data_IF_500360437295
#
_entry.id   IF_500360437295
#
_cell.length_a   1.000
_cell.length_b   1.000
_cell.length_c   1.000
_cell.angle_alpha   90.00
_cell.angle_beta   90.00
_cell.angle_gamma   90.00
#
_symmetry.space_group_name_H-M   'P 1'
#
loop_
_entity.id
_entity.type
_entity.pdbx_description
1 polymer ?
#
# COMPACT_ATOMS: atom_id res chain seq x y z
N UNK A 1 -38.96 -28.23 -53.02
CA UNK A 1 -39.55 -26.73 -51.93
C UNK A 1 -38.30 -26.56 -50.87
N UNK A 2 -38.37 -25.15 -50.69
CA UNK A 2 -36.68 -25.09 -49.53
C UNK A 2 -37.39 -24.63 -48.39
N UNK A 3 -36.51 -25.46 -47.40
CA UNK A 3 -37.04 -25.22 -45.91
C UNK A 3 -36.41 -24.15 -45.65
N UNK A 4 -37.33 -23.25 -44.92
CA UNK A 4 -36.92 -21.81 -44.72
C UNK A 4 -35.76 -21.82 -43.47
N UNK A 5 -34.85 -20.93 -43.93
CA UNK A 5 -33.20 -21.37 -42.51
C UNK A 5 -33.76 -20.42 -41.54
N UNK A 6 -35.10 -20.05 -40.90
CA UNK A 6 -35.36 -20.34 -39.84
C UNK A 6 -35.81 -20.95 -38.75
N UNK A 7 -35.40 -22.34 -39.70
CA UNK A 7 -36.74 -23.94 -38.09
C UNK A 7 -34.69 -24.47 -38.29
N UNK A 8 -33.90 -23.78 -38.18
CA UNK A 8 -32.31 -25.03 -37.87
C UNK A 8 -32.02 -23.63 -36.58
N UNK A 9 -32.95 -23.17 -36.13
CA UNK A 9 -32.49 -22.41 -34.64
C UNK A 9 -33.52 -22.63 -33.45
N UNK A 10 -34.64 -23.30 -33.35
CA UNK A 10 -35.40 -23.56 -32.90
C UNK A 10 -35.78 -24.06 -31.93
N UNK A 11 -35.64 -24.38 -30.72
CA UNK A 11 -36.33 -25.65 -29.93
C UNK A 11 -37.70 -25.59 -29.36
N UNK A 12 -38.44 -26.70 -29.32
CA UNK A 12 -39.69 -26.90 -29.32
C UNK A 12 -39.56 -27.71 -28.26
N UNK A 13 -41.02 -27.05 -26.98
CA UNK A 13 -41.43 -28.24 -25.65
C UNK A 13 -42.58 -28.32 -25.76
N UNK A 14 -42.99 -29.82 -26.14
CA UNK A 14 -44.20 -30.33 -25.86
C UNK A 14 -44.62 -30.34 -23.85
N UNK A 15 -45.50 -29.19 -24.05
CA UNK A 15 -46.07 -29.08 -22.16
C UNK A 15 -47.29 -29.90 -22.49
N UNK A 16 -47.55 -30.62 -21.65
CA UNK A 16 -48.75 -31.84 -21.82
C UNK A 16 -49.91 -31.80 -21.89
N UNK A 17 -50.43 -29.89 -21.67
CA UNK A 17 -51.66 -29.44 -22.26
C UNK A 17 -51.37 -28.49 -22.91
N UNK A 18 -51.03 -28.53 -23.77
CA UNK A 18 -51.03 -27.65 -25.69
C UNK A 18 -51.07 -28.59 -26.71
N UNK A 19 -51.57 -28.01 -27.63
CA UNK A 19 -51.34 -28.80 -28.82
C UNK A 19 -50.06 -28.38 -29.83
N UNK A 20 -49.79 -27.08 -29.49
CA UNK A 20 -48.54 -26.65 -29.75
C UNK A 20 -47.20 -26.45 -29.02
N UNK A 21 -46.06 -26.99 -29.54
CA UNK A 21 -45.00 -26.82 -28.95
C UNK A 21 -44.35 -25.63 -28.29
N UNK A 22 -44.60 -25.41 -27.50
CA UNK A 22 -43.73 -23.78 -26.76
C UNK A 22 -42.45 -23.48 -27.57
N UNK A 23 -42.95 -22.72 -28.29
CA UNK A 23 -41.58 -21.75 -28.75
C UNK A 23 -40.75 -21.18 -28.04
N UNK A 24 -39.27 -21.22 -27.74
CA UNK A 24 -38.79 -20.49 -26.59
C UNK A 24 -37.63 -19.57 -27.42
N UNK A 25 -37.41 -18.72 -27.17
CA UNK A 25 -36.20 -17.39 -27.90
C UNK A 25 -35.38 -17.99 -27.73
N UNK A 26 -34.55 -17.82 -28.84
CA UNK A 26 -32.88 -17.92 -29.50
C UNK A 26 -32.35 -18.81 -28.53
N UNK A 27 -31.94 -19.97 -28.51
CA UNK A 27 -31.09 -21.35 -27.71
C UNK A 27 -29.79 -20.52 -28.53
N UNK A 28 -28.66 -20.10 -28.10
CA UNK A 28 -27.04 -19.94 -28.27
C UNK A 28 -26.42 -21.01 -28.76
N UNK A 29 -26.14 -22.05 -29.36
CA UNK A 29 -25.91 -23.44 -29.69
C UNK A 29 -25.07 -23.09 -30.24
N UNK A 30 -23.50 -24.30 -30.27
CA UNK A 30 -22.44 -24.00 -30.64
C UNK A 30 -22.07 -25.96 -30.67
N UNK A 31 -21.66 -26.24 -32.08
CA UNK A 31 -21.43 -27.65 -31.99
C UNK A 31 -20.07 -28.05 -31.25
N UNK A 32 -18.77 -26.97 -31.00
CA UNK A 32 -18.06 -27.29 -30.46
C UNK A 32 -17.28 -26.11 -30.04
N UNK A 33 -16.86 -26.30 -28.63
CA UNK A 33 -16.23 -25.33 -27.90
C UNK A 33 -14.84 -24.61 -28.07
N UNK A 34 -14.03 -25.66 -29.35
CA UNK A 34 -12.68 -24.89 -29.68
C UNK A 34 -12.83 -23.09 -29.86
N UNK A 35 -13.57 -22.60 -30.54
CA UNK A 35 -14.33 -21.33 -31.42
C UNK A 35 -14.35 -20.23 -29.98
N UNK A 36 -14.73 -21.18 -28.73
CA UNK A 36 -14.88 -20.24 -27.47
C UNK A 36 -13.90 -19.59 -26.55
N UNK A 37 -13.90 -18.71 -25.84
CA UNK A 37 -12.85 -18.44 -24.90
C UNK A 37 -12.67 -19.52 -24.05
N UNK A 38 -11.58 -19.63 -23.54
CA UNK A 38 -11.51 -21.12 -22.49
C UNK A 38 -11.78 -20.39 -21.52
N UNK A 39 -11.77 -19.04 -20.79
CA UNK A 39 -12.56 -18.67 -19.65
C UNK A 39 -14.40 -18.92 -19.64
N UNK A 40 -14.66 -18.81 -21.09
CA UNK A 40 -16.09 -18.81 -21.42
C UNK A 40 -16.98 -20.39 -21.40
N UNK A 41 -15.93 -21.35 -21.94
CA UNK A 41 -16.23 -22.69 -22.20
C UNK A 41 -17.05 -23.52 -21.34
N UNK A 42 -16.65 -22.91 -19.81
CA UNK A 42 -17.73 -23.49 -18.90
C UNK A 42 -18.96 -23.18 -18.59
N UNK A 43 -19.43 -22.18 -18.91
CA UNK A 43 -20.83 -21.30 -19.78
C UNK A 43 -21.72 -22.49 -20.62
N UNK A 44 -20.82 -23.11 -21.09
CA UNK A 44 -21.21 -23.86 -22.27
C UNK A 44 -21.90 -25.33 -21.63
N UNK A 45 -23.24 -25.83 -21.77
CA UNK A 45 -23.50 -27.22 -20.81
C UNK A 45 -23.63 -27.99 -22.26
N UNK A 46 -23.27 -29.26 -22.08
CA UNK A 46 -23.38 -30.12 -23.56
C UNK A 46 -25.36 -30.71 -23.27
N UNK A 47 -25.48 -30.75 -24.51
CA UNK A 47 -26.73 -31.60 -24.39
C UNK A 47 -26.76 -32.87 -24.24
N UNK A 48 -27.98 -33.55 -23.70
CA UNK A 48 -28.45 -34.89 -23.26
C UNK A 48 -28.37 -35.47 -24.73
N UNK A 49 -28.66 -34.95 -25.63
CA UNK A 49 -28.49 -36.28 -26.99
C UNK A 49 -26.93 -36.23 -27.64
N UNK A 50 -25.90 -35.68 -27.02
CA UNK A 50 -24.75 -35.60 -27.34
C UNK A 50 -24.23 -35.00 -28.76
N UNK A 51 -24.97 -34.20 -28.91
CA UNK A 51 -24.58 -33.56 -30.11
C UNK A 51 -24.49 -31.85 -30.11
N UNK A 52 -23.93 -31.24 -29.36
CA UNK A 52 -23.72 -29.69 -28.90
C UNK A 52 -23.79 -29.61 -27.50
N UNK A 53 -23.87 -27.93 -27.33
CA UNK A 53 -23.76 -27.06 -26.39
C UNK A 53 -24.16 -26.08 -26.65
N UNK A 54 -25.03 -25.76 -24.78
CA UNK A 54 -26.04 -24.66 -25.42
C UNK A 54 -25.32 -23.66 -23.99
N UNK A 55 -25.30 -22.29 -24.20
CA UNK A 55 -24.71 -21.58 -23.12
C UNK A 55 -25.71 -21.33 -22.14
N UNK A 56 -25.85 -21.53 -21.05
CA UNK A 56 -26.05 -20.74 -19.53
C UNK A 56 -25.81 -19.33 -19.58
N UNK A 57 -26.67 -18.76 -19.58
CA UNK A 57 -26.80 -17.22 -19.36
C UNK A 57 -26.15 -16.84 -17.95
N UNK A 58 -26.34 -17.67 -17.28
CA UNK A 58 -26.33 -17.50 -15.52
C UNK A 58 -24.84 -17.48 -15.06
N UNK A 59 -24.34 -18.89 -16.00
CA UNK A 59 -22.59 -19.30 -16.06
C UNK A 59 -21.98 -18.32 -16.60
N UNK A 60 -22.39 -17.59 -17.99
CA UNK A 60 -21.73 -16.66 -18.27
C UNK A 60 -21.81 -15.30 -18.13
N UNK A 61 -22.96 -15.05 -17.35
CA UNK A 61 -22.77 -13.46 -16.08
C UNK A 61 -21.93 -14.10 -15.52
N UNK A 62 -21.93 -14.79 -14.29
CA UNK A 62 -20.46 -15.24 -13.56
C UNK A 62 -19.49 -15.16 -14.00
N UNK A 63 -19.16 -15.63 -15.15
CA UNK A 63 -17.82 -15.35 -15.51
C UNK A 63 -17.35 -14.36 -15.93
N UNK A 64 -18.60 -13.67 -16.48
CA UNK A 64 -18.17 -12.44 -16.65
C UNK A 64 -18.18 -10.83 -15.50
N UNK A 65 -19.11 -11.29 -14.29
CA UNK A 65 -18.68 -10.68 -13.17
C UNK A 65 -17.16 -10.68 -12.71
N UNK A 66 -16.65 -12.18 -12.32
CA UNK A 66 -15.57 -13.13 -12.01
C UNK A 66 -14.24 -12.18 -12.80
N UNK A 67 -14.47 -12.44 -13.78
CA UNK A 67 -13.52 -11.64 -14.81
C UNK A 67 -13.09 -9.49 -15.30
N UNK A 68 -14.25 -9.53 -14.43
CA UNK A 68 -14.31 -8.00 -14.15
C UNK A 68 -13.71 -7.88 -12.80
N UNK A 69 -13.72 -8.51 -11.67
CA UNK A 69 -13.35 -8.82 -10.76
C UNK A 69 -11.72 -8.95 -10.29
N UNK A 70 -11.65 -10.31 -11.19
CA UNK A 70 -10.16 -10.40 -11.11
C UNK A 70 -9.22 -8.94 -11.72
N UNK A 71 -10.01 -8.80 -13.17
CA UNK A 71 -9.51 -7.20 -13.34
C UNK A 71 -8.94 -5.97 -12.70
N UNK A 72 -10.26 -5.85 -11.85
CA UNK A 72 -9.86 -5.16 -10.44
C UNK A 72 -9.07 -5.24 -9.44
N UNK A 73 -9.14 -6.41 -9.04
CA UNK A 73 -8.35 -7.36 -8.16
C UNK A 73 -6.72 -6.92 -8.30
N UNK A 74 -6.12 -7.45 -9.64
CA UNK A 74 -5.09 -7.02 -10.70
C UNK A 74 -4.61 -6.12 -10.75
N UNK A 75 -5.26 -5.13 -10.69
CA UNK A 75 -5.30 -3.28 -10.92
C UNK A 75 -4.97 -2.81 -9.44
N UNK A 76 -5.27 -3.13 -8.67
CA UNK A 76 -5.58 -2.90 -7.22
C UNK A 76 -3.91 -3.74 -6.86
N UNK A 77 -3.47 -4.74 -7.53
CA UNK A 77 -2.26 -5.29 -6.54
C UNK A 77 -1.61 -4.35 -6.98
N UNK A 78 -1.35 -4.07 -8.58
CA UNK A 78 -0.42 -3.04 -9.62
C UNK A 78 0.05 -1.86 -8.66
N UNK A 79 -1.43 -1.60 -7.75
CA UNK A 79 -0.83 -0.10 -6.99
C UNK A 79 -0.40 -0.21 -5.78
N UNK A 80 -0.73 -1.34 -5.24
CA UNK A 80 0.19 -1.57 -3.77
C UNK A 80 1.19 -1.21 -3.26
N UNK A 81 2.18 -1.74 -4.41
CA UNK A 81 3.71 -1.70 -4.74
C UNK A 81 4.17 -0.63 -4.12
N UNK A 82 3.88 0.72 -5.11
CA UNK A 82 3.69 2.36 -5.11
C UNK A 82 2.93 2.63 -3.69
N UNK A 83 2.17 2.07 -2.94
CA UNK A 83 1.53 2.85 -2.04
C UNK A 83 2.16 2.29 -0.55
N UNK A 84 2.94 1.19 -0.68
CA UNK A 84 3.48 0.59 0.47
C UNK A 84 4.87 1.57 0.24
N UNK A 85 5.63 1.81 -0.70
CA UNK A 85 6.75 2.52 -1.20
C UNK A 85 6.52 3.79 -0.38
N UNK A 86 5.55 4.49 -0.44
CA UNK A 86 4.97 5.52 0.19
C UNK A 86 5.25 6.22 1.43
N UNK A 87 4.22 4.53 1.97
CA UNK A 87 4.47 4.64 3.53
C UNK A 87 5.46 4.43 4.29
N UNK A 88 6.42 3.48 3.33
CA UNK A 88 7.68 3.20 4.19
C UNK A 88 8.40 4.40 4.20
N UNK A 89 8.31 5.33 3.34
CA UNK A 89 9.07 6.34 3.41
C UNK A 89 8.73 7.33 4.05
N UNK A 90 7.18 7.77 4.52
CA UNK A 90 6.89 8.61 5.60
C UNK A 90 7.14 7.92 7.05
N UNK A 91 7.24 6.81 7.16
CA UNK A 91 7.82 6.09 8.39
C UNK A 91 8.78 6.53 8.29
N UNK A 92 9.95 6.47 7.60
CA UNK A 92 11.29 6.53 7.59
C UNK A 92 11.37 7.91 7.85
N UNK A 93 10.71 9.08 7.28
CA UNK A 93 10.81 10.39 7.45
C UNK A 93 10.34 11.03 8.45
N UNK A 94 9.36 10.07 9.30
CA UNK A 94 8.69 10.34 10.95
C UNK A 94 10.00 10.03 11.74
N UNK A 95 10.64 8.81 11.58
CA UNK A 95 11.79 8.20 12.09
C UNK A 95 12.58 9.21 12.81
N UNK A 96 13.49 9.41 11.16
CA UNK A 96 14.35 10.56 11.38
C UNK A 96 14.42 11.99 11.98
N UNK A 97 12.81 12.45 12.05
CA UNK A 97 12.60 13.97 12.73
C UNK A 97 11.95 13.37 14.35
N UNK A 98 11.54 12.03 14.70
CA UNK A 98 11.67 11.81 16.26
C UNK A 98 12.74 12.04 16.49
N UNK A 99 13.87 10.59 16.11
CA UNK A 99 15.17 10.79 16.65
C UNK A 99 15.87 12.10 16.81
N UNK A 100 16.01 13.13 15.85
CA UNK A 100 16.89 14.42 15.55
C UNK A 100 15.75 15.38 16.63
N UNK A 101 14.81 15.39 16.51
CA UNK A 101 13.79 16.58 17.93
C UNK A 101 14.05 15.54 19.32
N UNK A 102 14.30 14.69 19.35
CA UNK A 102 14.47 13.81 20.69
C UNK A 102 15.96 14.33 20.99
N UNK A 103 16.74 13.78 19.98
CA UNK A 103 18.49 14.13 20.01
C UNK A 103 18.58 16.10 20.80
N UNK A 104 18.18 16.65 19.97
CA UNK A 104 17.54 18.17 20.34
C UNK A 104 17.53 18.57 21.04
N UNK A 105 16.01 18.03 22.00
CA UNK A 105 15.55 18.14 22.92
C UNK A 105 16.57 18.00 24.61
N UNK A 106 17.25 16.40 24.21
CA UNK A 106 18.38 15.97 25.25
C UNK A 106 19.68 16.78 25.00
N UNK A 107 20.06 17.39 24.12
CA UNK A 107 21.15 18.25 23.85
C UNK A 107 20.43 19.75 24.64
N UNK A 108 19.47 20.17 25.27
CA UNK A 108 18.92 21.70 25.32
C UNK A 108 18.90 22.67 24.80
N UNK A 109 18.46 22.24 23.43
CA UNK A 109 18.40 22.99 22.23
C UNK A 109 16.35 24.02 22.66
N UNK A 110 16.73 25.20 22.17
CA UNK A 110 15.40 26.11 22.93
C UNK A 110 14.31 25.92 21.85
N UNK A 111 12.81 25.25 22.62
CA UNK A 111 12.11 25.04 21.72
C UNK A 111 11.81 25.90 20.37
N UNK A 112 11.52 27.18 20.71
CA UNK A 112 11.44 28.05 19.50
C UNK A 112 12.54 28.04 18.02
N UNK A 113 13.52 27.08 18.31
CA UNK A 113 15.01 26.94 17.55
C UNK A 113 15.16 25.38 17.07
N UNK A 114 14.23 24.62 17.66
CA UNK A 114 14.18 23.27 17.20
C UNK A 114 14.12 23.05 15.60
N UNK A 115 13.31 23.33 14.99
CA UNK A 115 12.56 23.13 13.68
C UNK A 115 14.00 23.90 12.81
N UNK A 116 14.75 25.05 13.22
CA UNK A 116 15.91 25.57 12.58
C UNK A 116 16.54 24.49 12.87
N UNK A 117 16.66 23.78 13.74
CA UNK A 117 18.41 23.21 14.23
C UNK A 117 17.90 21.73 13.19
N UNK A 118 16.96 21.44 12.98
CA UNK A 118 16.40 20.04 12.37
C UNK A 118 16.71 20.05 11.22
N UNK A 119 16.18 21.70 10.70
CA UNK A 119 15.97 22.11 9.39
C UNK A 119 17.55 21.90 8.93
N UNK A 120 18.70 22.74 9.35
CA UNK A 120 20.03 22.37 9.49
C UNK A 120 20.79 20.96 9.34
N UNK A 121 20.74 20.41 10.12
CA UNK A 121 20.91 18.73 10.59
C UNK A 121 20.68 17.98 8.89
N UNK A 122 19.10 17.89 8.65
CA UNK A 122 18.71 17.50 7.68
C UNK A 122 18.92 18.06 5.96
N UNK A 123 19.72 19.09 6.04
CA UNK A 123 20.43 19.55 5.04
C UNK A 123 21.71 19.04 5.08
N UNK A 124 22.44 19.28 5.92
CA UNK A 124 24.19 18.75 5.88
C UNK A 124 24.34 17.51 5.89
N UNK A 125 23.12 16.39 6.53
CA UNK A 125 23.42 15.19 6.58
C UNK A 125 22.36 14.03 6.09
N UNK A 126 22.95 13.39 5.17
CA UNK A 126 21.82 11.55 4.73
C UNK A 126 21.40 10.92 6.10
N UNK A 127 20.57 10.80 6.14
CA UNK A 127 19.73 9.78 7.33
C UNK A 127 19.59 8.30 6.52
N UNK A 128 20.27 7.03 7.44
CA UNK A 128 19.74 6.08 7.00
C UNK A 128 18.95 5.34 8.41
N UNK A 129 17.74 5.07 7.97
CA UNK A 129 16.56 3.91 8.87
C UNK A 129 17.12 2.57 8.59
N UNK A 130 17.25 1.72 9.50
CA UNK A 130 17.26 0.49 9.98
C UNK A 130 16.46 0.01 10.82
N UNK A 131 15.42 -1.62 10.27
CA UNK A 131 15.02 -1.88 11.75
C UNK A 131 15.76 -1.67 12.96
N UNK A 132 15.44 -1.95 14.03
CA UNK A 132 16.03 -2.51 15.46
C UNK A 132 16.00 -3.95 15.31
N UNK A 133 17.12 -4.18 15.72
CA UNK A 133 17.50 -5.86 16.08
C UNK A 133 16.42 -6.31 17.12
N UNK A 134 15.84 -5.83 17.86
CA UNK A 134 15.68 -6.64 19.13
C UNK A 134 13.66 -6.46 18.47
N UNK A 135 13.51 -6.16 17.11
CA UNK A 135 12.13 -6.15 16.53
C UNK A 135 11.10 -4.81 17.64
N UNK A 136 11.64 -3.82 18.13
CA UNK A 136 11.16 -2.52 18.53
C UNK A 136 11.71 -1.55 17.99
N UNK A 137 10.62 -0.75 16.84
CA UNK A 137 10.88 0.56 16.43
C UNK A 137 12.49 0.44 15.31
N UNK A 138 12.70 1.40 15.12
CA UNK A 138 14.31 1.81 14.14
C UNK A 138 15.23 2.87 14.66
N UNK A 139 16.16 2.09 14.16
CA UNK A 139 17.68 2.36 14.73
C UNK A 139 17.84 3.87 13.48
N UNK A 140 18.53 4.74 13.78
CA UNK A 140 17.99 6.22 12.86
C UNK A 140 19.83 6.12 12.97
N UNK A 141 20.59 6.39 11.91
CA UNK A 141 21.77 6.72 11.99
C UNK A 141 22.23 7.59 10.37
N UNK A 142 22.86 8.71 11.03
CA UNK A 142 23.67 9.92 10.10
C UNK A 142 24.47 9.44 9.76
N UNK A 143 24.67 10.17 8.33
CA UNK A 143 25.95 9.99 7.10
C UNK A 143 26.79 11.12 7.80
N UNK A 144 27.99 11.63 7.45
CA UNK A 144 28.79 12.35 7.60
C UNK A 144 30.18 12.72 6.37
N UNK A 145 31.00 13.14 6.23
CA UNK A 145 32.22 13.02 5.61
C UNK A 145 33.10 11.62 5.88
N UNK A 146 32.72 11.42 7.68
CA UNK A 146 33.84 10.44 7.85
C UNK A 146 32.54 8.91 7.98
N UNK A 147 31.71 8.42 7.43
CA UNK A 147 31.06 7.58 7.50
C UNK A 147 29.57 7.13 8.17
N UNK A 148 28.88 6.51 8.65
CA UNK A 148 27.64 6.47 9.72
C UNK A 148 28.14 6.32 11.06
N UNK A 149 27.56 7.48 11.84
CA UNK A 149 27.17 7.90 12.77
C UNK A 149 26.18 7.92 13.92
N UNK A 150 25.89 7.67 15.00
CA UNK A 150 24.90 8.16 15.68
C UNK A 150 24.23 9.58 15.30
N UNK A 151 22.85 10.05 15.47
CA UNK A 151 22.30 11.32 15.51
C UNK A 151 22.44 12.51 16.35
N UNK A 152 22.68 11.52 18.01
CA UNK A 152 23.29 12.40 19.03
C UNK A 152 24.69 12.51 18.54
N UNK A 153 26.02 12.35 18.14
CA UNK A 153 27.21 12.80 17.43
C UNK A 153 26.81 13.89 16.57
N UNK A 154 25.67 13.93 15.69
CA UNK A 154 25.66 14.99 14.38
C UNK A 154 24.91 16.46 15.18
N UNK A 155 24.43 16.05 16.44
CA UNK A 155 23.54 17.18 17.04
C UNK A 155 24.52 17.70 18.27
N UNK A 156 25.78 16.79 18.35
CA UNK A 156 26.21 17.43 19.39
C UNK A 156 27.68 18.13 18.62
N UNK A 157 27.84 18.25 17.56
CA UNK A 157 28.91 19.05 16.42
C UNK A 157 27.64 19.80 16.16
N UNK A 158 26.59 20.14 16.27
CA UNK A 158 25.83 21.13 16.17
C UNK A 158 25.48 22.34 17.64
N UNK A 159 25.30 22.53 18.28
CA UNK A 159 25.60 22.30 19.42
C UNK A 159 26.16 22.69 20.50
N UNK A 160 27.43 21.57 20.79
CA UNK A 160 28.46 22.01 20.87
C UNK A 160 29.29 23.07 20.60
N UNK A 161 30.48 23.14 21.74
CA UNK A 161 31.11 24.53 21.69
C UNK A 161 31.03 25.58 21.75
N UNK A 162 31.32 26.81 21.93
CA UNK A 162 30.60 28.21 21.58
C UNK A 162 30.08 28.78 20.85
N UNK A 163 30.40 28.15 19.72
CA UNK A 163 29.29 28.23 18.26
C UNK A 163 28.11 27.95 18.62
N UNK A 164 27.98 26.55 19.22
CA UNK A 164 26.44 25.79 19.57
C UNK A 164 26.31 26.60 20.76
N UNK A 165 26.34 27.76 21.64
CA UNK A 165 25.99 27.90 22.37
C UNK A 165 24.41 28.71 22.03
N UNK A 166 24.28 29.20 21.09
CA UNK A 166 23.16 30.18 20.47
C UNK A 166 21.68 29.15 20.60
N UNK A 167 22.52 28.24 20.59
CA UNK A 167 21.12 27.19 20.48
C UNK A 167 20.84 26.44 21.52
N UNK A 168 21.55 26.30 22.91
CA UNK A 168 21.21 26.22 24.21
C UNK A 168 20.42 27.35 24.95
N UNK A 169 19.47 26.51 25.43
CA UNK A 169 19.31 27.65 26.93
C UNK A 169 20.18 28.05 27.71
N UNK A 170 19.97 29.39 27.95
CA UNK A 170 21.07 29.75 29.09
C UNK A 170 21.04 29.01 30.03
N UNK A 171 22.00 28.15 30.72
CA UNK A 171 22.09 27.60 31.99
C UNK A 171 21.93 28.73 33.22
N UNK A 172 20.96 28.83 33.61
CA UNK A 172 21.78 29.97 34.87
C UNK A 172 22.50 29.71 35.53
N UNK A 173 23.69 30.16 35.84
CA UNK A 173 24.89 30.22 36.96
C UNK A 173 24.44 29.70 37.80
N UNK A 174 24.64 28.95 38.65
CA UNK A 174 24.54 28.60 39.96
C UNK A 174 24.87 29.38 40.92
N UNK A 175 24.03 29.80 41.60
CA UNK A 175 24.05 30.67 42.61
C UNK A 175 25.20 30.29 43.42
N UNK A 176 25.94 30.93 43.81
CA UNK A 176 27.06 31.01 44.55
C UNK A 176 26.42 30.51 45.68
N UNK A 177 26.32 29.57 46.45
CA UNK A 177 25.84 29.23 48.11
C UNK A 177 26.33 30.59 48.80
N UNK A 178 25.27 31.39 49.38
CA UNK A 178 25.71 32.36 50.64
C UNK A 178 26.52 31.22 51.67
N UNK A 179 26.83 31.36 51.76
CA UNK A 179 27.89 30.26 53.28
C UNK A 179 27.61 31.37 53.91
N UNK A 180 26.72 31.21 54.59
CA UNK A 180 26.21 31.18 55.97
C UNK A 180 27.70 30.83 57.12
N UNK A 181 28.28 31.58 57.65
CA UNK A 181 29.21 30.94 58.40
C UNK A 181 28.71 31.62 59.63
N UNK A 182 28.40 30.83 60.44
CA UNK A 182 27.40 31.05 62.00
C UNK A 182 29.20 29.91 62.50
N UNK A 183 29.85 30.88 63.30
CA UNK A 183 30.97 31.21 64.12
C UNK A 183 29.99 31.00 65.85
N UNK A 184 30.59 29.88 66.33
CA UNK A 184 30.41 29.10 67.88
C UNK A 184 28.95 29.13 68.36
#
# INVERSE_FOLDING_TARGET
MATSPALINSYFLMVHDQPEPLRLPRRIAVDALDRIPENYRIAYIEEDNGKGYFLSTQTADLVRASEAEIARLNASIKELPAKLERERKAWRDDAVDDAIESSLKRAGVKEGLLEGAMSVLKKQNSFEVDPSDDGRGFVVTGRNAYGLCEVDSLVEKLVGGEEGAVWRERKPAPSAGINGRGRR
#
